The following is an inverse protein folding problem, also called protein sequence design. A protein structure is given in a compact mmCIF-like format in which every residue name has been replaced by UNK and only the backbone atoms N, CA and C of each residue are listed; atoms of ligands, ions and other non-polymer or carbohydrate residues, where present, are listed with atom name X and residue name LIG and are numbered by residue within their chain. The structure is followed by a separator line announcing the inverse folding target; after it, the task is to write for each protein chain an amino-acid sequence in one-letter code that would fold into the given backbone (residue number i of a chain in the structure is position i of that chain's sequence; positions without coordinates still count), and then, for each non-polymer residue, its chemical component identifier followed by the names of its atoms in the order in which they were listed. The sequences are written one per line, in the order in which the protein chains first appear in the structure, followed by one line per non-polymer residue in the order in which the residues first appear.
data_IF_888982748158
#
_entry.id   IF_888982748158
#
_cell.length_a   1.000
_cell.length_b   1.000
_cell.length_c   1.000
_cell.angle_alpha   90.00
_cell.angle_beta   90.00
_cell.angle_gamma   90.00
#
_symmetry.space_group_name_H-M   'P 1'
#
loop_
_entity.id
_entity.type
_entity.pdbx_description
1 polymer ?
#
# COMPACT_ATOMS: atom_id res chain seq x y z
N UNK A 1 11.12 -21.55 18.33
CA UNK A 1 10.56 -20.74 18.75
C UNK A 1 10.67 -18.79 18.53
N UNK A 2 11.95 -19.24 18.07
CA UNK A 2 12.23 -17.60 17.82
C UNK A 2 11.53 -17.21 15.91
N UNK A 3 11.74 -17.96 15.19
CA UNK A 3 10.84 -17.96 13.86
C UNK A 3 9.30 -17.47 14.37
N UNK A 4 8.43 -18.02 15.07
CA UNK A 4 6.91 -17.64 15.44
C UNK A 4 7.17 -16.49 16.07
N UNK A 5 7.96 -15.88 16.79
CA UNK A 5 7.90 -14.80 17.63
C UNK A 5 7.96 -13.94 16.55
N UNK A 6 8.67 -13.85 15.46
CA UNK A 6 9.53 -13.13 14.33
C UNK A 6 8.00 -13.17 13.56
N UNK A 7 7.36 -13.74 13.30
CA UNK A 7 6.07 -14.33 12.39
C UNK A 7 4.62 -13.02 13.14
N UNK A 8 5.13 -13.11 14.63
CA UNK A 8 3.90 -12.85 15.22
C UNK A 8 4.46 -10.86 15.74
N UNK A 9 5.39 -10.59 15.33
CA UNK A 9 6.09 -9.30 15.45
C UNK A 9 5.93 -8.18 13.94
N UNK A 10 5.82 -9.43 12.89
CA UNK A 10 5.35 -8.82 11.96
C UNK A 10 4.07 -8.60 11.49
N UNK A 11 3.02 -8.89 12.41
CA UNK A 11 1.86 -7.93 12.41
C UNK A 11 1.65 -7.10 12.65
N UNK A 12 2.21 -6.03 13.90
CA UNK A 12 2.11 -4.64 14.06
C UNK A 12 2.74 -4.19 13.30
N UNK A 13 3.72 -4.66 13.21
CA UNK A 13 4.83 -3.67 12.04
C UNK A 13 4.54 -3.99 10.13
N UNK A 14 3.73 -4.67 10.10
CA UNK A 14 2.88 -4.14 8.53
C UNK A 14 1.61 -3.55 8.58
N UNK A 15 1.14 -3.46 10.07
CA UNK A 15 0.04 -2.69 10.63
C UNK A 15 0.40 -1.04 10.54
N UNK A 16 1.31 -1.41 11.27
CA UNK A 16 2.03 0.35 10.87
C UNK A 16 2.38 0.80 9.67
N UNK A 17 3.20 -0.08 8.84
CA UNK A 17 2.88 0.31 7.41
C UNK A 17 2.17 0.61 6.73
N UNK A 18 0.81 0.03 6.68
CA UNK A 18 0.13 0.46 6.08
C UNK A 18 -0.80 2.05 6.91
N UNK A 19 -0.47 1.87 8.04
CA UNK A 19 -0.96 3.37 8.52
C UNK A 19 -0.14 4.27 8.19
N UNK A 20 1.45 4.57 8.12
CA UNK A 20 2.21 5.32 7.14
C UNK A 20 1.72 6.07 5.70
N UNK A 21 1.20 4.94 5.13
CA UNK A 21 1.09 5.50 4.19
C UNK A 21 -0.76 6.32 3.91
N UNK A 22 -1.38 5.42 4.36
CA UNK A 22 -2.63 6.22 4.67
C UNK A 22 -2.61 7.76 5.18
N UNK A 23 -1.58 7.81 6.21
CA UNK A 23 -1.15 9.44 6.52
C UNK A 23 -0.44 9.88 5.15
N UNK A 24 -0.01 9.08 4.90
CA UNK A 24 1.14 10.40 3.82
C UNK A 24 -0.04 10.69 2.76
N UNK A 25 -1.43 9.69 2.44
CA UNK A 25 -2.36 9.91 1.45
C UNK A 25 -3.17 11.19 2.12
N UNK A 26 -3.28 11.23 3.22
CA UNK A 26 -4.45 11.94 4.23
C UNK A 26 -3.38 13.52 3.90
N UNK A 27 -1.88 13.55 4.00
CA UNK A 27 -1.12 14.68 3.91
C UNK A 27 -1.39 15.27 2.65
N UNK A 28 -0.71 14.30 1.51
CA UNK A 28 -1.25 14.97 -0.04
C UNK A 28 -2.50 15.75 -0.15
N UNK A 29 -3.49 14.52 0.07
CA UNK A 29 -4.93 15.45 0.36
C UNK A 29 -4.84 17.14 0.71
N UNK A 30 -4.17 17.00 2.06
CA UNK A 30 -4.49 18.00 2.80
C UNK A 30 -3.67 19.41 1.81
N UNK A 31 -2.90 18.49 1.47
CA UNK A 31 -2.16 19.86 0.30
C UNK A 31 -2.09 20.21 -1.07
N UNK A 32 -2.67 19.24 -1.76
CA UNK A 32 -2.94 19.40 -3.24
C UNK A 32 -4.46 18.98 -3.51
N UNK A 33 -5.51 18.50 -2.65
CA UNK A 33 -6.66 18.17 -2.84
C UNK A 33 -6.56 16.51 -3.05
N UNK A 34 -7.43 16.07 -2.56
CA UNK A 34 -7.76 14.46 -2.73
C UNK A 34 -7.63 13.85 -4.21
N UNK A 35 -8.90 14.44 -4.77
CA UNK A 35 -8.59 14.06 -6.01
C UNK A 35 -7.13 14.13 -6.85
N UNK A 36 -6.09 14.82 -6.74
CA UNK A 36 -4.48 15.07 -7.48
C UNK A 36 -4.18 13.55 -6.83
N UNK A 37 -4.44 13.43 -5.40
CA UNK A 37 -3.64 12.17 -4.69
C UNK A 37 -4.19 10.75 -5.86
N UNK A 38 -5.56 11.05 -5.90
CA UNK A 38 -6.62 9.85 -6.52
C UNK A 38 -6.18 9.12 -8.13
N UNK A 39 -5.58 10.62 -8.92
CA UNK A 39 -5.59 10.53 -10.25
C UNK A 39 -4.10 9.99 -10.41
N UNK A 40 -3.18 10.64 -9.32
CA UNK A 40 -1.84 9.97 -9.21
C UNK A 40 -1.62 8.45 -9.06
N UNK A 41 -2.71 7.77 -8.12
CA UNK A 41 -2.81 7.45 -7.76
C UNK A 41 -2.73 5.82 -8.94
N UNK A 42 -4.23 6.60 -9.52
CA UNK A 42 -4.35 5.96 -10.55
C UNK A 42 -3.52 5.26 -12.03
N UNK A 43 -3.03 6.44 -12.19
CA UNK A 43 -1.52 6.60 -12.91
C UNK A 43 -0.31 5.51 -13.30
N UNK A 44 -0.06 5.17 -11.75
CA UNK A 44 0.72 4.42 -11.01
C UNK A 44 0.08 2.84 -11.42
N UNK A 45 -0.99 2.90 -11.20
CA UNK A 45 -2.12 1.24 -11.46
C UNK A 45 -1.79 1.14 -12.95
N UNK A 46 -2.23 1.79 -13.66
CA UNK A 46 -1.57 1.76 -15.40
C UNK A 46 -0.57 1.96 -15.66
N UNK A 47 0.63 2.42 -15.37
CA UNK A 47 2.17 2.28 -15.21
C UNK A 47 2.77 0.76 -15.11
N UNK A 48 2.06 -0.25 -14.38
CA UNK A 48 2.70 -1.52 -14.02
C UNK A 48 2.79 -1.91 -15.19
N UNK A 49 4.12 -2.13 -15.96
CA UNK A 49 4.86 -2.78 -16.45
C UNK A 49 4.66 -4.34 -16.90
N UNK A 50 4.73 -4.75 -17.08
CA UNK A 50 4.80 -6.71 -17.23
C UNK A 50 6.25 -6.70 -16.60
N UNK A 51 5.61 -8.09 -15.45
CA UNK A 51 6.48 -8.64 -14.36
C UNK A 51 7.65 -8.93 -15.05
N UNK A 52 9.07 -8.26 -14.40
CA UNK A 52 10.51 -8.29 -15.01
C UNK A 52 10.72 -9.41 -13.85
N UNK A 53 11.94 -10.48 -13.92
CA UNK A 53 12.72 -11.19 -12.64
C UNK A 53 12.51 -10.00 -11.51
N UNK A 54 13.54 -9.13 -12.14
CA UNK A 54 14.11 -7.81 -10.97
C UNK A 54 12.40 -7.22 -10.34
N UNK A 55 11.98 -7.01 -11.01
CA UNK A 55 10.46 -6.58 -10.03
C UNK A 55 9.91 -7.89 -9.64
N UNK A 56 9.54 -8.91 -9.42
CA UNK A 56 9.33 -9.81 -8.99
C UNK A 56 9.93 -10.26 -7.39
N UNK A 57 11.34 -9.66 -7.90
CA UNK A 57 11.76 -10.01 -5.88
C UNK A 57 11.71 -7.91 -5.68
N UNK A 58 11.24 -7.21 -5.74
CA UNK A 58 10.40 -5.98 -5.36
C UNK A 58 9.04 -6.11 -4.95
N UNK A 59 8.20 -6.76 -5.76
CA UNK A 59 7.07 -7.27 -5.19
C UNK A 59 6.96 -8.78 -4.57
N UNK A 60 7.61 -9.07 -3.75
CA UNK A 60 7.99 -10.16 -2.99
C UNK A 60 8.09 -9.30 -2.47
N UNK A 61 9.12 -8.58 -1.57
CA UNK A 61 9.45 -6.99 -0.42
C UNK A 61 8.47 -6.22 -0.50
N UNK A 62 7.94 -5.40 -1.63
CA UNK A 62 6.08 -4.70 -1.10
C UNK A 62 4.99 -5.71 -2.02
N UNK A 63 4.73 -6.62 -0.99
CA UNK A 63 3.54 -7.86 -1.17
C UNK A 63 2.45 -6.98 -1.43
N UNK A 64 2.75 -6.93 -2.83
CA UNK A 64 1.53 -6.26 -3.61
C UNK A 64 0.19 -7.96 -4.26
N UNK A 65 -0.43 -8.13 -3.06
CA UNK A 65 -1.17 -8.81 -3.04
C UNK A 65 -2.47 -7.88 -3.87
N UNK A 66 -3.14 -8.20 -4.86
CA UNK A 66 -4.22 -7.83 -5.76
C UNK A 66 -5.48 -8.82 -4.71
N UNK A 67 -5.51 -9.04 -3.75
CA UNK A 67 -6.22 -9.81 -2.70
C UNK A 67 -6.10 -8.55 -1.09
N UNK A 68 -7.59 -8.47 -0.91
CA UNK A 68 -7.86 -7.74 -0.45
C UNK A 68 -6.93 -8.01 0.80
N UNK A 69 -5.95 -7.13 1.69
CA UNK A 69 -5.33 -6.35 2.57
C UNK A 69 -4.99 -8.07 3.33
N UNK A 70 -4.14 -8.63 3.01
CA UNK A 70 -3.04 -9.69 3.48
C UNK A 70 -2.81 -9.07 5.11
N UNK A 71 -2.81 -10.08 6.18
CA UNK A 71 -2.47 -9.12 7.39
C UNK A 71 -0.87 -9.25 6.80
N UNK A 72 -0.30 -9.60 6.75
CA UNK A 72 0.90 -9.59 6.13
C UNK A 72 1.82 -8.19 4.57
N UNK A 73 0.51 -7.97 4.14
CA UNK A 73 1.06 -7.08 3.08
C UNK A 73 1.35 -5.54 3.90
N UNK A 74 2.62 -5.19 3.61
CA UNK A 74 3.27 -4.11 3.93
C UNK A 74 2.95 -2.65 3.27
N UNK A 75 1.87 -2.51 2.30
CA UNK A 75 1.69 -1.41 1.79
C UNK A 75 -0.12 -1.73 1.70
N UNK A 76 -1.16 -0.68 1.81
CA UNK A 76 -2.47 -0.95 1.30
C UNK A 76 -2.54 -1.12 -0.09
N UNK A 77 -3.50 -2.02 -0.65
CA UNK A 77 -3.97 -1.57 -2.30
C UNK A 77 -3.89 -0.39 -2.49
N UNK A 78 -3.83 0.16 -4.01
CA UNK A 78 -4.55 1.41 -4.34
C UNK A 78 -5.91 1.73 -4.51
N UNK A 79 -6.96 0.36 -4.75
CA UNK A 79 -7.83 0.76 -4.57
C UNK A 79 -8.35 1.18 -3.20
N UNK A 80 -7.90 0.51 -2.12
CA UNK A 80 -7.98 1.13 -1.03
C UNK A 80 -7.67 2.48 -0.63
N UNK A 81 -6.64 2.87 -1.18
CA UNK A 81 -6.24 4.16 -0.89
C UNK A 81 -7.20 5.09 -1.41
N UNK A 82 -7.28 4.74 -2.77
CA UNK A 82 -8.51 5.75 -3.27
C UNK A 82 -10.09 5.75 -3.00
N UNK A 83 -10.09 4.73 -2.29
CA UNK A 83 -11.27 4.59 -1.42
C UNK A 83 -11.63 5.62 -0.13
N UNK A 84 -10.23 5.35 0.50
CA UNK A 84 -10.18 6.37 1.39
C UNK A 84 -9.99 7.99 1.21
N UNK A 85 -9.52 8.14 0.31
CA UNK A 85 -9.26 9.67 -0.57
C UNK A 85 -10.52 9.93 -0.80
N UNK A 86 -11.53 9.21 -0.94
CA UNK A 86 -12.69 9.51 -1.89
C UNK A 86 -13.84 10.04 -0.57
N UNK A 87 -13.78 9.05 0.49
CA UNK A 87 -14.44 9.70 1.97
C UNK A 87 -13.76 11.09 2.41
N UNK A 88 -12.50 11.45 2.13
CA UNK A 88 -11.94 12.63 2.17
C UNK A 88 -12.90 14.05 1.55
N UNK A 89 -13.23 13.96 -0.25
CA UNK A 89 -14.18 14.48 -1.19
C UNK A 89 -14.91 15.55 -0.13
#
# INVERSE_FOLDING_TARGET
VQNVLFLLAYIPVSAYSRHREYRADAGSAKLVGPASMISALRALEQNVSPPSPKRMATDMAMIHNKRKVSLFATHPTIEDRVQRLQRMM
#
